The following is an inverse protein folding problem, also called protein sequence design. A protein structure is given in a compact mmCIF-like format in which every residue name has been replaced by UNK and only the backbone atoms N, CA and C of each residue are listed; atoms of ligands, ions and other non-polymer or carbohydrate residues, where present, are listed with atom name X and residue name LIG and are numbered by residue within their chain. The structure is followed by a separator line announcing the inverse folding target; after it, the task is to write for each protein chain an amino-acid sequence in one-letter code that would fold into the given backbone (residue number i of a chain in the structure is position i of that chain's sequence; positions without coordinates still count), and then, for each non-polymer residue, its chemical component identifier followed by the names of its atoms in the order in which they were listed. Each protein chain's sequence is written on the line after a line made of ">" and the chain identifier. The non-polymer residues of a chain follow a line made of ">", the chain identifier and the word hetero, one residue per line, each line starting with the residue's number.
data_IF_890963456975
#
_entry.id   IF_890963456975
#
_cell.length_a   1.000
_cell.length_b   1.000
_cell.length_c   1.000
_cell.angle_alpha   90.00
_cell.angle_beta   90.00
_cell.angle_gamma   90.00
#
_symmetry.space_group_name_H-M   'P 1'
#
loop_
_entity.id
_entity.type
_entity.pdbx_description
1 polymer ?
#
# COMPACT_ATOMS: atom_id res chain seq x y z
N UNK A 1 24.38 4.95 14.98
CA UNK A 1 24.79 3.96 14.66
C UNK A 1 24.37 3.01 15.18
N UNK A 2 22.95 2.09 15.37
CA UNK A 2 22.46 0.79 16.54
C UNK A 2 22.49 -0.33 15.30
N UNK A 3 23.64 -0.87 16.25
CA UNK A 3 23.67 -2.94 15.77
C UNK A 3 22.76 -3.50 16.27
N UNK A 4 21.76 -4.34 15.30
CA UNK A 4 20.85 -5.40 16.09
C UNK A 4 21.86 -6.89 15.68
N UNK A 5 22.79 -6.92 16.99
CA UNK A 5 23.61 -8.38 16.97
C UNK A 5 22.96 -9.25 16.59
N UNK A 6 21.67 -9.74 17.02
CA UNK A 6 20.50 -10.48 16.76
C UNK A 6 20.20 -11.29 15.50
N UNK A 7 19.97 -10.26 14.47
CA UNK A 7 19.64 -10.16 13.59
C UNK A 7 20.83 -9.99 12.63
N UNK A 8 22.02 -9.10 12.84
CA UNK A 8 23.02 -9.26 12.03
C UNK A 8 22.98 -7.90 11.04
N UNK A 9 21.84 -6.77 11.67
CA UNK A 9 21.39 -5.52 10.98
C UNK A 9 22.08 -4.52 11.79
N UNK A 10 23.38 -3.75 10.41
CA UNK A 10 23.83 -2.36 10.90
C UNK A 10 22.61 -1.47 10.03
N UNK A 11 22.15 -0.59 11.07
CA UNK A 11 21.68 0.22 10.46
C UNK A 11 21.86 1.77 10.98
N UNK A 12 21.85 2.66 10.11
CA UNK A 12 21.65 4.56 10.49
C UNK A 12 20.82 5.04 10.74
N UNK A 13 20.01 4.57 12.22
CA UNK A 13 19.15 5.69 12.43
C UNK A 13 19.40 7.23 12.46
N UNK A 14 19.01 7.86 11.38
CA UNK A 14 18.61 9.15 10.35
C UNK A 14 17.50 9.26 10.92
N UNK A 15 17.17 10.91 10.90
CA UNK A 15 15.81 11.75 10.63
C UNK A 15 14.97 11.18 9.48
N UNK A 16 16.55 11.02 7.93
CA UNK A 16 16.21 11.04 7.25
C UNK A 16 15.25 10.25 6.44
N UNK A 17 15.41 9.11 6.93
CA UNK A 17 14.99 7.97 5.81
C UNK A 17 13.13 7.61 6.03
N UNK A 18 13.09 8.71 6.92
CA UNK A 18 11.25 8.45 7.08
C UNK A 18 10.67 10.10 7.30
N UNK A 19 11.32 10.98 6.57
CA UNK A 19 10.88 12.55 6.58
C UNK A 19 10.58 12.31 5.45
N UNK A 20 10.51 11.47 4.30
CA UNK A 20 9.49 11.53 2.96
C UNK A 20 7.80 10.84 3.46
N UNK A 21 7.26 11.42 2.92
CA UNK A 21 5.88 10.67 2.87
C UNK A 21 5.80 9.52 1.89
N UNK A 22 6.46 8.19 2.46
CA UNK A 22 5.98 7.45 1.73
C UNK A 22 4.40 7.45 0.55
N UNK A 23 4.48 6.60 -0.55
CA UNK A 23 3.08 6.84 -1.39
C UNK A 23 2.30 5.47 -0.76
N UNK A 24 1.12 6.03 -1.36
CA UNK A 24 -0.05 5.39 -0.19
C UNK A 24 0.46 3.39 -0.60
N UNK A 25 0.95 2.99 -2.13
CA UNK A 25 0.90 2.00 -2.14
C UNK A 25 2.42 1.21 -1.47
N UNK A 26 3.34 2.00 -1.53
CA UNK A 26 4.29 1.73 -0.64
C UNK A 26 3.83 1.29 0.71
N UNK A 27 2.96 2.14 1.13
CA UNK A 27 2.53 1.85 2.92
C UNK A 27 2.29 0.32 2.37
N UNK A 28 1.08 0.37 1.81
CA UNK A 28 0.07 -1.30 1.54
C UNK A 28 0.82 -2.32 1.71
N UNK A 29 2.46 -2.22 0.48
CA UNK A 29 3.12 -3.06 0.54
C UNK A 29 3.67 -3.15 1.36
N UNK A 30 4.38 -2.42 1.76
CA UNK A 30 5.34 -2.79 3.23
C UNK A 30 4.61 -3.05 4.56
N UNK A 31 3.15 -3.35 4.87
CA UNK A 31 2.68 -3.77 5.40
C UNK A 31 2.45 -5.46 5.27
N UNK A 32 1.71 -5.85 4.32
CA UNK A 32 1.79 -6.72 3.51
C UNK A 32 2.78 -7.82 3.41
N UNK A 33 4.26 -7.16 3.23
CA UNK A 33 5.20 -7.75 3.33
C UNK A 33 5.70 -7.99 4.50
N UNK A 34 5.96 -7.05 5.70
CA UNK A 34 5.95 -7.73 7.12
C UNK A 34 5.27 -8.89 7.55
N UNK A 35 3.72 -8.96 7.07
CA UNK A 35 3.04 -9.55 7.67
C UNK A 35 3.30 -11.19 6.70
N UNK A 36 3.77 -11.06 5.46
CA UNK A 36 4.21 -12.81 4.97
C UNK A 36 5.21 -13.01 5.46
N UNK A 37 6.23 -12.20 5.75
CA UNK A 37 7.53 -12.03 6.36
C UNK A 37 7.43 -12.77 8.12
N UNK A 38 6.73 -12.04 9.06
CA UNK A 38 6.18 -13.03 10.03
C UNK A 38 5.68 -14.11 10.05
N UNK A 39 4.61 -14.49 8.97
CA UNK A 39 3.73 -15.88 9.14
C UNK A 39 4.68 -16.92 8.24
N UNK A 40 5.88 -16.40 7.46
CA UNK A 40 6.77 -17.63 6.84
C UNK A 40 8.05 -17.45 8.55
N UNK A 41 8.40 -16.32 8.92
CA UNK A 41 9.47 -16.71 9.87
C UNK A 41 8.70 -17.64 11.15
N UNK A 42 7.51 -17.42 11.20
CA UNK A 42 6.83 -18.65 11.87
C UNK A 42 6.65 -20.22 12.12
N UNK A 43 6.68 -19.98 10.49
CA UNK A 43 6.42 -21.83 10.01
C UNK A 43 7.59 -22.40 9.85
N UNK A 44 9.16 -21.44 9.46
CA UNK A 44 10.39 -22.46 9.21
C UNK A 44 11.16 -21.62 9.56
N UNK A 45 11.93 -22.72 10.50
CA UNK A 45 12.65 -22.78 11.46
C UNK A 45 14.31 -21.86 11.14
N UNK A 46 14.36 -22.21 9.97
CA UNK A 46 15.58 -22.36 9.06
C UNK A 46 15.94 -21.82 7.99
N UNK A 47 15.24 -21.00 6.97
CA UNK A 47 15.22 -19.64 5.90
C UNK A 47 15.71 -18.56 6.37
N UNK A 48 16.85 -18.40 6.00
CA UNK A 48 17.61 -16.87 5.83
C UNK A 48 16.81 -15.78 5.43
N UNK A 49 15.68 -16.22 4.27
CA UNK A 49 15.38 -15.67 2.89
C UNK A 49 14.15 -16.20 3.00
N UNK A 50 13.23 -14.80 2.89
CA UNK A 50 11.81 -14.94 2.87
C UNK A 50 11.34 -14.38 1.52
N UNK A 51 10.82 -15.51 0.59
CA UNK A 51 10.81 -15.09 -0.80
C UNK A 51 9.20 -14.90 -1.07
N UNK A 52 8.76 -14.23 -2.05
CA UNK A 52 7.06 -13.98 -2.22
C UNK A 52 7.51 -13.63 -4.03
N UNK A 53 5.63 -13.86 -4.16
CA UNK A 53 5.49 -13.09 -5.23
C UNK A 53 4.36 -11.69 -5.32
N UNK A 54 4.67 -11.04 -6.38
CA UNK A 54 4.08 -9.66 -6.44
C UNK A 54 2.43 -10.01 -6.38
N UNK A 55 2.40 -11.14 -7.22
CA UNK A 55 0.27 -12.01 -7.51
C UNK A 55 0.06 -12.18 -5.90
N UNK A 56 0.60 -12.57 -5.06
CA UNK A 56 0.47 -13.20 -3.24
C UNK A 56 0.58 -11.78 -2.77
N UNK A 57 1.16 -10.47 -2.84
CA UNK A 57 1.26 -9.61 -2.02
C UNK A 57 0.19 -8.78 -2.71
N UNK A 58 -0.64 -8.48 -3.88
CA UNK A 58 -1.20 -8.14 -4.45
C UNK A 58 -3.02 -8.91 -3.42
N UNK A 59 -2.63 -10.00 -3.93
CA UNK A 59 -4.20 -11.18 -3.75
C UNK A 59 -4.12 -11.21 -1.85
N UNK A 60 -3.00 -10.41 -0.83
CA UNK A 60 -2.99 -10.47 0.21
C UNK A 60 -3.99 -8.69 0.58
N UNK A 61 -3.32 -8.19 -0.35
CA UNK A 61 -4.12 -6.69 0.11
C UNK A 61 -5.26 -6.41 -0.56
N UNK A 62 -6.06 -7.69 -1.50
CA UNK A 62 -7.37 -7.65 -1.87
C UNK A 62 -7.94 -7.88 -0.88
N UNK A 63 -7.38 -9.15 -0.08
CA UNK A 63 -8.06 -9.98 0.82
C UNK A 63 -8.49 -8.97 2.19
N UNK A 64 -7.67 -7.65 2.27
CA UNK A 64 -7.92 -6.42 3.37
C UNK A 64 -8.19 -5.64 3.20
N UNK A 65 -8.89 -5.95 1.39
CA UNK A 65 -9.99 -4.50 1.13
C UNK A 65 -8.65 -3.16 0.91
N UNK A 66 -7.73 -3.76 0.92
CA UNK A 66 -6.42 -2.17 0.91
C UNK A 66 -6.46 -1.66 -0.85
N UNK A 67 -6.66 -2.88 -1.39
CA UNK A 67 -6.48 -2.50 -3.10
C UNK A 67 -7.96 -3.15 -3.48
N UNK A 68 -8.28 -2.23 -4.07
CA UNK A 68 -9.62 -2.45 -4.58
C UNK A 68 -9.65 -3.01 -6.32
N UNK A 69 -8.48 -2.23 -6.69
CA UNK A 69 -8.32 -2.23 -8.04
C UNK A 69 -6.72 -2.68 -8.25
N UNK A 70 -5.98 -3.44 -9.21
CA UNK A 70 -4.78 -4.01 -9.37
C UNK A 70 -4.51 -2.31 -9.54
N UNK A 71 -2.91 -2.42 -8.94
CA UNK A 71 -2.13 -0.91 -9.09
C UNK A 71 -1.44 -1.13 -11.42
N UNK A 72 -1.55 0.07 -11.62
CA UNK A 72 -0.91 -0.01 -12.91
C UNK A 72 0.35 -0.66 -12.87
N UNK A 73 1.24 -0.97 -14.17
CA UNK A 73 2.60 -1.71 -14.07
C UNK A 73 3.35 -0.20 -13.55
N UNK A 74 3.33 0.57 -13.82
CA UNK A 74 4.25 2.12 -13.92
C UNK A 74 3.90 2.20 -12.44
N UNK A 75 2.99 2.33 -11.49
CA UNK A 75 3.08 2.27 -9.59
C UNK A 75 3.43 0.99 -9.03
N UNK A 76 3.77 0.20 -9.37
CA UNK A 76 4.29 -1.62 -8.85
C UNK A 76 5.64 -1.30 -9.37
N UNK A 77 6.01 -0.74 -10.41
CA UNK A 77 7.79 -1.19 -10.74
C UNK A 77 8.06 0.02 -10.00
N UNK A 78 7.42 1.34 -10.11
CA UNK A 78 8.05 2.59 -8.81
C UNK A 78 8.22 2.14 -7.42
N UNK A 79 7.23 1.29 -6.85
CA UNK A 79 6.85 0.79 -6.04
C UNK A 79 8.13 -0.16 -5.48
N UNK A 80 8.20 -0.97 -6.57
CA UNK A 80 9.24 -2.55 -6.09
C UNK A 80 11.16 -1.44 -6.01
N UNK A 81 10.98 -1.03 -6.88
CA UNK A 81 12.55 -0.04 -6.81
C UNK A 81 12.47 1.19 -5.49
N UNK A 82 11.36 1.64 -5.06
CA UNK A 82 11.26 2.62 -3.95
C UNK A 82 11.79 1.37 -2.39
N UNK A 83 11.21 0.25 -2.61
CA UNK A 83 11.81 -1.21 -1.13
C UNK A 83 12.76 -1.01 -1.77
N UNK A 84 13.07 -1.40 -2.76
CA UNK A 84 14.89 -2.20 -3.09
C UNK A 84 15.64 -1.02 -2.97
N UNK A 85 15.47 0.38 -3.05
CA UNK A 85 16.39 1.08 -2.70
C UNK A 85 16.41 1.31 -1.30
N UNK A 86 15.60 1.36 -0.39
CA UNK A 86 15.48 1.04 1.09
C UNK A 86 15.79 -0.65 1.97
N UNK A 87 16.55 -1.47 0.58
CA UNK A 87 16.95 -2.72 1.18
C UNK A 87 15.98 -3.33 1.92
N UNK A 88 14.79 -3.15 1.86
CA UNK A 88 13.83 -4.02 2.08
C UNK A 88 13.48 -5.56 1.52
N UNK A 89 13.35 -5.09 0.16
CA UNK A 89 13.33 -6.57 -1.20
C UNK A 89 14.18 -6.64 -1.87
N UNK A 90 14.40 -7.21 -2.56
CA UNK A 90 15.11 -7.65 -4.08
C UNK A 90 14.67 -8.24 -4.83
N UNK A 91 14.08 -7.99 -6.05
CA UNK A 91 13.33 -8.51 -7.07
C UNK A 91 14.06 -9.05 -7.43
N UNK A 92 14.30 -10.85 -7.72
CA UNK A 92 14.96 -11.55 -8.57
C UNK A 92 14.83 -11.88 -10.16
N UNK A 93 13.96 -10.99 -10.51
CA UNK A 93 12.86 -10.62 -11.78
C UNK A 93 13.80 -9.59 -12.07
N UNK A 94 13.70 -9.01 -13.70
CA UNK A 94 14.15 -7.94 -14.70
C UNK A 94 12.80 -7.06 -14.34
N UNK A 95 12.88 -5.97 -13.30
CA UNK A 95 12.13 -4.49 -13.32
C UNK A 95 11.94 -4.36 -14.46
N UNK A 96 12.06 -4.23 -16.05
CA UNK A 96 10.94 -3.84 -16.97
C UNK A 96 10.03 -4.61 -17.26
N UNK A 97 10.11 -6.26 -16.46
CA UNK A 97 8.67 -7.16 -17.18
C UNK A 97 8.70 -7.93 -15.54
N UNK A 98 8.18 -6.80 -15.16
CA UNK A 98 7.39 -7.38 -13.20
C UNK A 98 5.62 -7.77 -13.93
N UNK A 99 5.76 -8.75 -13.58
CA UNK A 99 4.39 -9.48 -13.30
C UNK A 99 3.57 -9.95 -12.16
N UNK A 100 2.62 -10.90 -12.16
CA UNK A 100 2.62 -11.59 -10.47
C UNK A 100 3.16 -13.15 -10.45
N UNK A 101 4.02 -12.92 -11.52
CA UNK A 101 5.03 -14.09 -10.92
C UNK A 101 6.37 -13.90 -10.69
N UNK A 102 6.53 -12.89 -10.57
CA UNK A 102 8.23 -11.72 -10.29
C UNK A 102 7.71 -12.28 -8.68
N UNK A 103 9.12 -12.78 -8.36
CA UNK A 103 9.88 -13.18 -6.74
C UNK A 103 10.29 -12.17 -6.43
N UNK A 104 10.34 -11.87 -5.25
CA UNK A 104 11.02 -10.93 -4.51
C UNK A 104 11.56 -12.02 -3.11
N UNK A 105 12.86 -11.14 -2.60
CA UNK A 105 13.30 -11.69 -1.77
C UNK A 105 12.96 -10.79 -0.21
N UNK A 106 12.40 -10.93 0.95
CA UNK A 106 12.20 -9.71 1.56
C UNK A 106 12.90 -9.78 2.64
N UNK A 107 14.08 -8.88 3.09
CA UNK A 107 15.30 -8.67 3.81
C UNK A 107 14.78 -8.41 5.55
N UNK A 108 15.19 -8.91 6.55
CA UNK A 108 15.15 -8.96 7.38
C UNK A 108 14.91 -7.52 8.52
N UNK A 109 15.66 -6.51 7.45
CA UNK A 109 15.62 -5.31 7.80
C UNK A 109 13.93 -4.72 7.88
N UNK A 110 13.03 -5.46 7.09
CA UNK A 110 11.69 -5.11 7.25
C UNK A 110 11.19 -5.31 9.03
N UNK A 111 12.02 -5.79 10.35
CA UNK A 111 11.82 -5.54 11.17
C UNK A 111 12.01 -4.44 11.76
N UNK A 112 13.07 -3.45 11.39
CA UNK A 112 13.79 -2.17 11.47
C UNK A 112 12.50 -1.26 11.07
N UNK A 113 12.11 -1.55 10.41
CA UNK A 113 11.07 -0.38 9.79
C UNK A 113 9.79 -0.44 10.36
N UNK A 114 9.00 -1.33 10.52
CA UNK A 114 8.12 -2.00 11.55
C UNK A 114 8.31 -2.65 12.55
N UNK A 115 8.50 -2.45 13.70
CA UNK A 115 8.42 -3.07 14.58
C UNK A 115 7.43 -3.37 15.90
N UNK A 116 6.97 -4.28 16.17
CA UNK A 116 6.10 -4.22 17.36
C UNK A 116 4.57 -3.96 17.40
N UNK A 117 4.13 -3.74 16.42
CA UNK A 117 2.39 -3.41 16.16
C UNK A 117 2.29 -4.77 15.27
N UNK A 118 0.46 -4.33 15.82
CA UNK A 118 -0.44 -5.65 15.12
C UNK A 118 -0.97 -5.07 13.82
N UNK A 119 -0.15 -5.87 12.81
CA UNK A 119 -0.07 -5.73 11.28
C UNK A 119 -1.45 -5.78 10.78
N UNK A 120 -1.94 -6.45 11.26
CA UNK A 120 -3.24 -7.08 10.96
C UNK A 120 -4.39 -6.22 11.14
N UNK A 121 -4.59 -5.39 12.58
CA UNK A 121 -4.80 -4.24 12.77
C UNK A 121 -5.20 -3.12 11.98
N UNK A 122 -3.70 -3.02 11.80
CA UNK A 122 -3.63 -1.85 10.93
C UNK A 122 -3.57 -1.80 9.70
N UNK A 123 -3.77 -2.99 8.80
CA UNK A 123 -4.31 -2.84 7.43
C UNK A 123 -5.28 -3.25 7.60
N UNK A 124 -6.40 -3.31 8.59
CA UNK A 124 -8.04 -3.60 8.39
C UNK A 124 -8.63 -2.30 8.95
N UNK A 125 -7.94 -1.10 9.70
CA UNK A 125 -7.84 0.20 10.01
C UNK A 125 -7.82 0.93 8.85
N UNK A 126 -6.73 0.35 7.94
CA UNK A 126 -6.31 0.90 6.90
C UNK A 126 -7.11 0.97 5.72
N UNK A 127 -8.21 -0.39 5.53
CA UNK A 127 -9.04 -0.80 4.25
C UNK A 127 -10.75 0.01 4.92
N UNK A 128 -10.45 0.14 6.12
CA UNK A 128 -11.62 0.92 6.61
C UNK A 128 -11.86 1.86 6.93
N UNK A 129 -10.62 3.00 6.32
CA UNK A 129 -10.33 4.56 6.36
C UNK A 129 -10.76 4.43 4.59
N UNK A 130 -10.56 3.93 3.93
CA UNK A 130 -10.45 3.72 2.45
C UNK A 130 -11.65 3.82 1.97
N UNK A 131 -12.51 2.85 2.59
CA UNK A 131 -14.01 2.80 2.34
C UNK A 131 -14.68 3.72 2.66
N UNK A 132 -14.50 4.62 3.86
CA UNK A 132 -15.09 5.95 4.39
C UNK A 132 -15.04 7.02 3.05
N UNK A 133 -13.42 7.14 2.52
CA UNK A 133 -13.68 7.91 2.03
C UNK A 133 -14.04 7.90 0.54
N UNK A 134 -14.16 6.65 0.08
CA UNK A 134 -14.55 6.67 -0.90
C UNK A 134 -16.39 7.08 -1.06
N UNK A 135 -16.84 6.44 0.15
CA UNK A 135 -18.29 6.58 0.46
C UNK A 135 -18.84 8.01 0.28
N UNK A 136 -17.33 9.17 1.25
CA UNK A 136 -17.62 10.53 1.02
C UNK A 136 -17.88 11.13 0.14
N UNK A 137 -16.55 11.33 -1.03
CA UNK A 137 -16.78 11.33 -2.47
C UNK A 137 -17.60 11.06 -3.20
N UNK A 138 -18.88 9.43 -3.27
CA UNK A 138 -19.45 9.25 -4.06
C UNK A 138 -20.63 10.28 -3.44
N UNK A 139 -20.94 10.45 -2.32
CA UNK A 139 -21.78 11.37 -1.07
C UNK A 139 -22.13 12.55 -1.94
N UNK A 140 -20.20 13.30 -2.38
CA UNK A 140 -20.43 14.34 -2.64
C UNK A 140 -21.02 14.90 -4.11
N UNK A 141 -20.57 13.95 -4.54
CA UNK A 141 -20.38 13.82 -6.34
C UNK A 141 -22.35 14.03 -6.52
N UNK A 142 -23.04 12.89 -5.97
CA UNK A 142 -24.71 12.69 -5.76
C UNK A 142 -25.16 14.28 -5.58
N UNK A 143 -24.51 15.12 -4.65
CA UNK A 143 -24.89 16.27 -4.16
C UNK A 143 -24.69 17.55 -5.24
N UNK A 144 -23.44 17.42 -5.90
CA UNK A 144 -23.28 18.37 -7.18
C UNK A 144 -24.22 18.16 -8.59
N UNK A 145 -24.65 16.82 -8.65
CA UNK A 145 -25.89 16.23 -9.58
C UNK A 145 -27.14 16.85 -9.61
N UNK A 146 -27.36 16.31 -7.97
CA UNK A 146 -28.65 17.25 -7.41
C UNK A 146 -28.98 18.70 -7.24
N UNK A 147 -28.05 18.95 -6.98
CA UNK A 147 -28.06 20.66 -6.55
C UNK A 147 -27.86 21.64 -7.99
N UNK A 148 -27.72 21.03 -9.08
CA UNK A 148 -28.08 21.34 -10.72
C UNK A 148 -29.22 21.38 -11.14
N UNK A 149 -30.32 21.48 -10.57
CA UNK A 149 -31.74 21.51 -11.19
C UNK A 149 -32.57 22.50 -10.98
N UNK A 150 -32.15 23.77 -9.85
CA UNK A 150 -32.82 24.57 -9.98
C UNK A 150 -32.77 25.30 -11.53
N UNK A 151 -33.47 25.03 -12.28
CA UNK A 151 -33.84 25.57 -13.61
C UNK A 151 -35.06 26.66 -12.54
N UNK A 152 -34.25 27.89 -12.70
CA UNK A 152 -35.46 28.53 -12.77
C UNK A 152 -36.34 28.93 -13.57
N UNK A 153 -37.45 28.22 -13.35
CA UNK A 153 -38.52 28.84 -14.01
C UNK A 153 -39.33 29.88 -14.44
N UNK A 154 -38.04 30.62 -15.22
CA UNK A 154 -38.74 32.07 -15.34
C UNK A 154 -40.05 31.63 -16.48
N UNK A 155 -41.15 31.34 -15.82
CA UNK A 155 -42.16 32.00 -16.58
C UNK A 155 -42.46 33.39 -16.73
N UNK A 156 -41.86 33.92 -17.64
CA UNK A 156 -42.41 35.05 -18.06
C UNK A 156 -43.15 34.55 -18.91
N UNK A 157 -44.31 34.64 -18.09
CA UNK A 157 -45.87 35.35 -18.92
C UNK A 157 -45.11 37.02 -18.87
N UNK A 158 -44.70 37.35 -20.22
CA UNK A 158 -45.43 38.23 -20.66
C UNK A 158 -47.06 38.21 -21.07
N UNK A 159 -47.92 38.93 -20.11
CA UNK A 159 -49.22 39.24 -20.48
C UNK A 159 -48.85 40.26 -21.22
N UNK A 160 -48.54 40.27 -22.64
CA UNK A 160 -48.98 40.82 -23.35
C UNK A 160 -50.54 40.91 -23.78
N UNK A 161 -51.03 42.26 -23.44
CA UNK A 161 -52.55 42.41 -23.83
C UNK A 161 -53.00 41.96 -24.92
#
# INVERSE_FOLDING_TARGET
>A
MNENVQMGLIYIQGETLWGEKLPRLATIYLLILKLIYDEQMASVSSSNHIVTTLGAINGRAGEFGVLRTLPSPTEIRRTVALLKRYQVIEPLDVLEELNESTRLVIYPSIHAVLSGDDIRALLQTFGEADERQERLETEDDMKEITGGTTIGEDTGVSGAL
#
